data_IF_274718332959
#
_entry.id   IF_274718332959
#
_cell.length_a   1.000
_cell.length_b   1.000
_cell.length_c   1.000
_cell.angle_alpha   90.00
_cell.angle_beta   90.00
_cell.angle_gamma   90.00
#
_symmetry.space_group_name_H-M   'P 1'
#
loop_
_entity.id
_entity.type
_entity.pdbx_description
1 polymer ?
#
# COMPACT_ATOMS: atom_id res chain seq x y z
N UNK A 1 -36.05 -43.06 27.03
CA UNK A 1 -35.32 -43.61 26.21
C UNK A 1 -33.83 -43.23 25.99
N UNK A 2 -33.08 -44.15 26.37
CA UNK A 2 -31.82 -44.10 25.71
C UNK A 2 -31.77 -45.09 24.26
N UNK A 3 -30.69 -44.27 24.12
CA UNK A 3 -29.31 -44.85 22.55
C UNK A 3 -28.07 -43.74 22.89
N UNK A 4 -27.38 -44.97 23.06
CA UNK A 4 -25.93 -44.82 23.11
C UNK A 4 -25.19 -44.41 21.53
N UNK A 5 -24.32 -43.59 21.52
CA UNK A 5 -22.54 -43.20 21.50
C UNK A 5 -22.38 -44.11 19.73
N UNK A 6 -21.93 -43.46 18.84
CA UNK A 6 -20.70 -44.45 17.92
C UNK A 6 -20.19 -43.19 18.12
N UNK A 7 -18.65 -42.94 18.22
CA UNK A 7 -17.20 -42.24 18.23
C UNK A 7 -16.74 -42.47 17.27
N UNK A 8 -16.25 -41.96 16.06
CA UNK A 8 -14.94 -41.89 15.56
C UNK A 8 -14.62 -41.02 14.25
N UNK A 9 -13.72 -39.97 14.27
CA UNK A 9 -12.73 -40.04 13.41
C UNK A 9 -11.56 -38.49 14.10
N UNK A 10 -10.85 -39.39 14.96
CA UNK A 10 -9.59 -38.41 15.25
C UNK A 10 -8.55 -38.16 14.04
N UNK A 11 -8.97 -37.11 13.34
CA UNK A 11 -7.80 -36.86 12.39
C UNK A 11 -6.44 -36.20 13.20
N UNK A 12 -5.54 -36.65 13.42
CA UNK A 12 -4.33 -36.31 14.26
C UNK A 12 -3.94 -35.29 13.55
N UNK A 13 -3.35 -34.02 13.94
CA UNK A 13 -2.84 -33.04 13.30
C UNK A 13 -1.33 -33.23 13.67
N UNK A 14 -0.46 -33.97 12.28
CA UNK A 14 1.12 -34.12 12.01
C UNK A 14 1.69 -32.93 12.40
N UNK A 15 2.88 -32.29 13.13
CA UNK A 15 3.60 -31.53 13.00
C UNK A 15 4.66 -31.78 12.11
N UNK A 16 4.43 -30.54 10.75
CA UNK A 16 5.22 -30.44 10.07
C UNK A 16 6.45 -29.77 10.47
N UNK A 17 7.60 -30.59 10.41
CA UNK A 17 9.06 -30.55 10.75
C UNK A 17 9.28 -29.62 10.02
N UNK A 18 9.94 -28.31 10.24
CA UNK A 18 10.78 -27.43 9.99
C UNK A 18 12.14 -27.89 9.16
N UNK A 19 12.13 -28.07 8.01
CA UNK A 19 13.29 -28.54 7.54
C UNK A 19 14.31 -27.30 6.88
N UNK A 20 14.89 -27.01 7.94
CA UNK A 20 16.14 -25.73 8.01
C UNK A 20 17.52 -26.90 7.68
N UNK A 21 18.41 -26.74 6.86
CA UNK A 21 19.43 -27.78 6.18
C UNK A 21 20.34 -26.35 7.10
N UNK A 22 20.61 -27.55 8.46
CA UNK A 22 22.04 -26.48 9.37
C UNK A 22 23.18 -26.68 8.09
N UNK A 23 23.95 -25.58 7.76
CA UNK A 23 24.52 -25.15 6.95
C UNK A 23 26.06 -24.53 8.20
N UNK A 24 26.93 -25.46 8.09
CA UNK A 24 27.99 -25.57 8.95
C UNK A 24 28.81 -24.36 8.42
N UNK A 25 28.84 -23.27 8.68
CA UNK A 25 30.19 -22.40 7.82
C UNK A 25 31.48 -22.60 8.26
N UNK A 26 32.22 -23.63 7.32
CA UNK A 26 34.00 -23.45 7.83
C UNK A 26 34.40 -22.29 7.56
N UNK A 27 35.05 -21.64 8.14
CA UNK A 27 35.85 -20.48 7.73
C UNK A 27 37.35 -20.72 6.95
N UNK A 28 36.73 -20.05 6.14
CA UNK A 28 38.67 -20.23 5.07
C UNK A 28 39.67 -19.98 5.56
N UNK A 29 41.10 -20.28 5.19
CA UNK A 29 42.10 -19.80 5.59
C UNK A 29 43.00 -19.34 5.07
N UNK A 30 43.78 -18.58 5.77
CA UNK A 30 44.82 -16.75 5.53
C UNK A 30 44.95 -16.41 3.88
N UNK A 31 44.22 -15.39 3.99
CA UNK A 31 44.96 -14.32 2.73
C UNK A 31 46.08 -14.65 2.70
N UNK A 32 46.49 -15.36 1.27
CA UNK A 32 47.57 -15.09 0.48
C UNK A 32 47.79 -13.58 -0.15
N UNK A 33 48.90 -12.79 0.59
CA UNK A 33 49.46 -11.53 0.35
C UNK A 33 49.98 -11.68 -1.40
N UNK A 34 49.23 -11.71 -2.05
CA UNK A 34 49.67 -11.61 -3.82
C UNK A 34 50.60 -9.83 -3.91
N UNK A 35 51.79 -10.10 -4.34
CA UNK A 35 53.14 -8.96 -4.55
C UNK A 35 52.05 -8.22 -5.59
N UNK A 36 51.87 -7.11 -5.24
CA UNK A 36 51.65 -5.79 -6.49
C UNK A 36 52.99 -6.05 -7.59
N UNK A 37 52.68 -6.33 -8.80
CA UNK A 37 53.82 -6.44 -9.90
C UNK A 37 53.56 -4.47 -10.24
N UNK A 38 54.54 -3.95 -10.04
CA UNK A 38 54.44 -2.06 -9.91
C UNK A 38 54.63 -2.31 -11.72
N UNK A 39 53.58 -2.38 -12.53
CA UNK A 39 53.72 -2.44 -13.71
C UNK A 39 52.24 -1.83 -14.65
N UNK A 40 51.70 -1.37 -14.00
CA UNK A 40 50.48 -0.21 -14.41
C UNK A 40 49.84 1.03 -13.64
N UNK A 41 50.71 2.22 -13.40
CA UNK A 41 50.66 3.53 -13.28
C UNK A 41 50.39 4.16 -14.49
N UNK A 42 50.26 3.95 -15.12
CA UNK A 42 50.14 4.85 -16.41
C UNK A 42 48.76 4.76 -17.44
N UNK A 43 47.39 4.53 -16.84
CA UNK A 43 46.00 4.61 -17.33
C UNK A 43 45.42 5.21 -16.80
N UNK A 44 45.45 5.72 -15.62
CA UNK A 44 44.04 6.25 -14.67
C UNK A 44 43.76 7.62 -15.31
N UNK A 45 43.66 8.06 -16.29
CA UNK A 45 43.53 9.75 -16.66
C UNK A 45 42.52 10.06 -17.88
N UNK A 46 41.85 8.69 -17.72
CA UNK A 46 40.29 8.51 -19.18
C UNK A 46 39.16 7.81 -18.06
N UNK A 47 39.15 7.55 -16.80
CA UNK A 47 37.91 6.49 -16.79
C UNK A 47 36.45 7.67 -16.53
N UNK A 48 35.68 7.48 -17.36
CA UNK A 48 34.32 8.23 -16.64
C UNK A 48 33.96 8.33 -15.18
N UNK A 49 33.16 9.24 -14.54
CA UNK A 49 33.06 9.25 -13.26
C UNK A 49 32.14 7.78 -12.75
N UNK A 50 32.22 7.77 -12.09
CA UNK A 50 31.32 6.30 -11.42
C UNK A 50 29.57 6.47 -11.59
N UNK A 51 28.88 5.46 -12.55
CA UNK A 51 27.56 6.40 -12.14
C UNK A 51 26.82 6.75 -10.66
N UNK A 52 26.26 7.98 -10.88
CA UNK A 52 25.82 9.44 -9.98
C UNK A 52 25.11 8.05 -9.14
N UNK A 53 25.54 8.15 -7.78
CA UNK A 53 25.01 7.89 -6.57
C UNK A 53 23.60 8.33 -6.95
N UNK A 54 22.40 6.71 -6.94
CA UNK A 54 21.09 6.64 -7.00
C UNK A 54 20.66 7.83 -5.76
N UNK A 55 20.16 8.53 -6.23
CA UNK A 55 19.56 9.44 -4.76
C UNK A 55 18.58 9.20 -4.01
N UNK A 56 18.86 8.77 -2.77
CA UNK A 56 17.49 7.99 -1.79
C UNK A 56 16.75 8.86 -2.71
N UNK A 57 15.43 8.61 -2.96
CA UNK A 57 14.16 8.85 -3.66
C UNK A 57 12.86 8.81 -1.83
N UNK A 58 12.25 9.78 -1.54
CA UNK A 58 12.09 10.13 -0.49
C UNK A 58 10.56 10.08 -0.67
N UNK A 59 9.85 9.14 -0.26
CA UNK A 59 8.39 8.89 -0.49
C UNK A 59 7.54 9.55 0.50
N UNK A 60 6.36 10.27 0.46
CA UNK A 60 5.60 10.40 1.71
C UNK A 60 4.35 8.91 1.69
N UNK A 61 4.46 8.55 3.08
CA UNK A 61 3.54 7.58 3.18
C UNK A 61 2.21 7.84 3.14
N UNK A 62 1.78 8.66 3.51
CA UNK A 62 0.28 9.09 3.78
C UNK A 62 0.22 10.49 2.88
N UNK A 63 -0.49 10.28 1.99
CA UNK A 63 -1.22 11.94 1.24
C UNK A 63 -2.79 11.99 0.81
N UNK A 64 -3.20 13.00 0.95
CA UNK A 64 -4.69 12.97 0.70
C UNK A 64 -4.46 14.15 -0.51
N UNK A 65 -5.42 13.40 -1.93
CA UNK A 65 -5.29 14.11 -3.06
C UNK A 65 -7.15 14.12 -3.22
N UNK A 66 -7.88 15.67 -3.56
CA UNK A 66 -9.21 15.83 -4.10
C UNK A 66 -9.36 16.94 -4.64
N UNK A 67 -10.61 16.66 -5.46
CA UNK A 67 -10.79 17.72 -6.67
C UNK A 67 -10.76 19.15 -6.23
N UNK A 68 -10.42 20.00 -7.27
CA UNK A 68 -10.07 20.93 -6.78
C UNK A 68 -11.91 21.38 -6.76
N UNK A 69 -11.93 22.76 -6.14
CA UNK A 69 -13.65 23.23 -6.41
C UNK A 69 -14.86 23.36 -7.52
N UNK A 70 -13.73 23.87 -8.87
CA UNK A 70 -14.00 23.70 -10.18
C UNK A 70 -14.53 21.92 -10.28
N UNK A 71 -13.48 21.10 -10.13
CA UNK A 71 -13.41 19.56 -10.91
C UNK A 71 -14.63 19.06 -9.87
N UNK A 72 -14.75 19.26 -8.83
CA UNK A 72 -15.68 18.83 -8.43
C UNK A 72 -17.40 19.12 -8.40
N UNK A 73 -17.52 20.30 -8.86
CA UNK A 73 -18.50 20.73 -9.08
C UNK A 73 -18.97 20.25 -10.74
N UNK A 74 -18.02 19.42 -11.61
CA UNK A 74 -18.27 19.20 -13.44
C UNK A 74 -18.16 17.67 -13.16
N UNK A 75 -17.45 17.21 -12.58
CA UNK A 75 -17.15 15.78 -12.71
C UNK A 75 -16.81 14.73 -11.62
N UNK A 76 -16.11 15.28 -10.36
CA UNK A 76 -15.76 14.50 -9.33
C UNK A 76 -16.23 15.06 -8.02
N UNK A 77 -17.38 14.70 -7.86
CA UNK A 77 -18.27 15.35 -6.62
C UNK A 77 -17.78 14.89 -5.45
N UNK A 78 -17.81 15.87 -4.67
CA UNK A 78 -17.48 15.42 -2.87
C UNK A 78 -18.78 14.77 -2.56
N UNK A 79 -18.31 14.06 -1.42
CA UNK A 79 -19.47 13.79 -0.79
C UNK A 79 -20.14 14.61 0.26
N UNK A 80 -21.49 14.36 0.27
CA UNK A 80 -22.53 15.71 1.02
C UNK A 80 -21.25 16.02 2.44
N UNK A 81 -20.88 17.26 2.97
CA UNK A 81 -20.63 17.07 3.88
C UNK A 81 -19.04 17.25 4.40
N UNK A 82 -18.67 16.71 2.88
CA UNK A 82 -17.11 16.39 3.19
C UNK A 82 -16.36 17.52 2.26
N UNK A 83 -16.56 18.84 1.90
CA UNK A 83 -16.18 19.73 1.34
C UNK A 83 -14.91 20.13 2.11
N UNK A 84 -13.73 20.24 1.43
CA UNK A 84 -12.92 20.39 1.89
C UNK A 84 -12.37 22.17 2.49
N UNK A 85 -11.97 22.47 3.23
CA UNK A 85 -11.49 24.08 3.48
C UNK A 85 -10.17 24.57 2.90
N UNK A 86 -9.45 23.74 2.56
CA UNK A 86 -8.24 23.72 2.20
C UNK A 86 -7.60 23.17 0.60
N UNK A 87 -7.06 23.94 -0.25
CA UNK A 87 -6.28 22.67 -1.29
C UNK A 87 -5.63 21.84 -1.17
N UNK A 88 -6.15 20.97 -2.31
CA UNK A 88 -5.42 19.66 -1.87
C UNK A 88 -5.56 18.79 -3.12
N UNK A 89 -5.99 19.49 -4.76
CA UNK A 89 -6.01 19.08 -5.92
C UNK A 89 -4.46 18.84 -6.51
N UNK A 90 -4.40 18.06 -7.07
CA UNK A 90 -3.17 17.40 -7.62
C UNK A 90 -1.70 18.42 -8.04
N UNK A 91 -2.08 19.28 -8.68
CA UNK A 91 -1.31 19.97 -9.34
C UNK A 91 -0.94 20.75 -8.02
N UNK A 92 -1.49 21.76 -6.80
CA UNK A 92 -0.91 21.78 -5.42
C UNK A 92 0.07 20.96 -4.88
N UNK A 93 -0.54 19.55 -5.12
CA UNK A 93 0.30 19.21 -4.08
C UNK A 93 1.58 18.79 -4.97
N UNK A 94 1.84 18.85 -5.68
CA UNK A 94 2.69 18.51 -6.55
C UNK A 94 3.64 19.38 -6.71
N UNK A 95 3.27 20.94 -6.48
CA UNK A 95 4.23 21.88 -5.92
C UNK A 95 4.52 21.88 -4.60
N UNK A 96 3.76 21.43 -4.07
CA UNK A 96 4.30 21.58 -2.12
C UNK A 96 5.41 19.84 -2.17
N UNK A 97 5.21 19.04 -2.91
CA UNK A 97 6.49 17.78 -3.01
C UNK A 97 7.45 18.17 -3.47
N UNK A 98 7.48 18.90 -4.41
CA UNK A 98 8.83 19.79 -5.19
C UNK A 98 9.48 20.79 -4.30
N UNK A 99 8.81 21.61 -3.49
CA UNK A 99 9.34 22.27 -2.27
C UNK A 99 9.68 21.64 -1.21
N UNK A 100 9.30 21.06 -0.93
CA UNK A 100 9.84 19.69 0.56
C UNK A 100 10.72 19.00 -0.16
N UNK A 101 11.05 18.53 -0.97
CA UNK A 101 12.18 17.71 -1.51
C UNK A 101 11.37 15.96 -2.23
N UNK A 102 10.35 15.46 -2.04
CA UNK A 102 9.59 14.44 -1.78
C UNK A 102 9.19 14.22 -3.37
N UNK A 103 10.17 12.96 -3.64
CA UNK A 103 9.97 12.45 -5.14
C UNK A 103 8.18 11.67 -5.44
N UNK A 104 7.66 10.87 -4.23
CA UNK A 104 5.95 10.35 -4.17
C UNK A 104 5.55 10.38 -2.98
N UNK A 105 4.41 9.80 -3.44
CA UNK A 105 3.56 9.75 -2.37
C UNK A 105 2.47 8.63 -2.50
N UNK A 106 2.19 7.86 -1.22
CA UNK A 106 1.14 6.77 -1.47
C UNK A 106 -0.14 7.93 -1.15
N UNK A 107 -1.03 7.84 -2.18
CA UNK A 107 -1.99 8.04 -2.36
C UNK A 107 -3.57 8.11 -1.34
N UNK A 108 -3.53 7.77 -0.48
CA UNK A 108 -4.77 7.33 0.60
C UNK A 108 -5.86 8.03 -0.30
N UNK A 109 -6.76 7.16 -0.74
CA UNK A 109 -8.13 7.73 -0.81
C UNK A 109 -8.94 8.48 0.12
N UNK A 110 -9.67 9.86 -0.46
CA UNK A 110 -9.86 10.80 0.92
C UNK A 110 -10.74 10.84 1.11
N UNK A 111 -11.59 11.25 2.17
CA UNK A 111 -13.08 11.42 2.63
C UNK A 111 -13.76 12.25 2.08
N UNK A 112 -13.14 12.94 1.31
CA UNK A 112 -13.93 14.17 0.67
C UNK A 112 -14.64 13.34 -0.86
N UNK A 113 -14.47 11.95 -1.50
CA UNK A 113 -14.77 11.85 -2.50
C UNK A 113 -14.90 10.04 -1.79
N UNK A 114 -15.07 9.65 -0.21
CA UNK A 114 -15.83 8.56 -0.10
C UNK A 114 -15.33 7.44 -1.00
N UNK A 115 -16.01 6.40 -1.63
CA UNK A 115 -15.95 5.23 -2.01
C UNK A 115 -15.85 5.76 -3.55
N UNK A 116 -16.00 6.87 -3.80
CA UNK A 116 -15.64 7.36 -5.30
C UNK A 116 -14.10 7.82 -5.88
N UNK A 117 -13.24 6.69 -6.32
CA UNK A 117 -12.06 6.80 -6.77
C UNK A 117 -11.51 7.37 -7.70
N UNK A 118 -12.98 7.74 -8.29
CA UNK A 118 -12.66 8.12 -10.17
C UNK A 118 -11.60 9.81 -9.77
N UNK A 119 -11.60 10.21 -9.29
CA UNK A 119 -10.79 10.93 -8.85
C UNK A 119 -9.72 10.96 -9.08
N UNK A 120 -9.37 9.89 -7.53
CA UNK A 120 -7.67 9.03 -7.20
C UNK A 120 -7.30 8.75 -8.57
N UNK A 121 -8.08 7.49 -9.14
CA UNK A 121 -7.81 7.00 -10.29
C UNK A 121 -6.98 7.73 -12.04
N UNK A 122 -8.04 8.95 -11.65
CA UNK A 122 -7.76 9.70 -12.94
C UNK A 122 -6.25 10.26 -12.44
N UNK A 123 -5.99 10.87 -11.04
CA UNK A 123 -4.47 11.48 -10.87
C UNK A 123 -3.78 10.41 -10.63
N UNK A 124 -3.35 8.91 -10.45
CA UNK A 124 -2.90 8.00 -10.86
C UNK A 124 -2.40 7.57 -11.93
N UNK A 125 -3.12 7.95 -12.54
CA UNK A 125 -3.35 7.78 -14.30
C UNK A 125 -1.96 8.76 -15.08
N UNK A 126 -2.66 10.41 -14.83
CA UNK A 126 -1.93 11.24 -14.81
C UNK A 126 -0.30 11.42 -14.74
N UNK A 127 -0.04 10.91 -13.75
CA UNK A 127 1.26 11.19 -12.74
C UNK A 127 1.78 9.64 -11.75
N UNK A 128 1.89 8.34 -12.85
CA UNK A 128 2.19 7.46 -12.52
C UNK A 128 3.83 7.51 -11.57
N UNK A 129 4.61 8.50 -12.04
CA UNK A 129 5.71 8.43 -11.86
C UNK A 129 5.96 8.89 -10.07
N UNK A 130 4.76 9.40 -9.66
CA UNK A 130 4.61 10.29 -8.30
C UNK A 130 3.94 9.65 -7.89
N UNK A 131 2.59 8.94 -7.95
CA UNK A 131 1.66 8.69 -7.09
C UNK A 131 1.72 7.07 -7.26
N UNK A 132 0.91 6.52 -6.00
CA UNK A 132 0.27 5.25 -5.68
C UNK A 132 -0.54 5.06 -4.95
N UNK A 133 -1.54 4.54 -5.49
CA UNK A 133 -2.99 4.70 -4.77
C UNK A 133 -3.01 3.49 -3.58
N UNK A 134 -3.79 3.82 -2.63
CA UNK A 134 -4.29 2.90 -1.38
C UNK A 134 -5.88 3.53 -1.39
N UNK A 135 -6.74 2.14 -1.79
CA UNK A 135 -7.92 2.26 -1.63
C UNK A 135 -8.84 2.94 -0.54
N UNK A 136 -9.99 3.10 -0.15
CA UNK A 136 -10.71 3.07 0.53
C UNK A 136 -11.45 1.70 0.98
N UNK A 137 -11.72 1.03 2.00
CA UNK A 137 -12.19 -0.11 2.31
C UNK A 137 -13.94 -0.12 2.38
N UNK A 138 -14.80 -0.19 1.32
CA UNK A 138 -16.41 -0.04 1.27
C UNK A 138 -16.80 -1.44 2.63
N UNK A 139 -17.26 -1.07 3.29
CA UNK A 139 -18.00 -2.11 4.77
C UNK A 139 -19.36 -2.69 3.90
N UNK A 140 -19.77 -1.98 2.72
CA UNK A 140 -21.29 -2.79 2.41
C UNK A 140 -21.91 -3.98 2.39
N UNK A 141 -23.02 -4.10 3.22
CA UNK A 141 -23.27 -5.66 3.30
C UNK A 141 -23.50 -6.46 1.81
N UNK A 142 -23.90 -5.78 0.92
CA UNK A 142 -24.37 -6.43 -0.10
C UNK A 142 -23.01 -6.63 -1.05
N UNK A 143 -22.07 -6.90 -0.47
CA UNK A 143 -20.44 -7.34 -1.36
C UNK A 143 -20.29 -6.68 -2.22
N UNK A 144 -20.64 -5.48 -3.00
CA UNK A 144 -20.04 -4.55 -3.74
C UNK A 144 -19.13 -3.72 -3.38
N UNK A 145 -18.49 -3.69 -2.21
CA UNK A 145 -17.36 -3.09 -1.62
C UNK A 145 -16.34 -4.08 -2.21
N UNK A 146 -16.83 -5.03 -2.01
CA UNK A 146 -15.42 -6.54 -2.19
C UNK A 146 -15.13 -6.51 -3.86
N UNK A 147 -15.93 -6.37 -4.32
CA UNK A 147 -15.96 -6.19 -5.63
C UNK A 147 -15.20 -5.18 -6.95
N UNK A 148 -15.73 -3.92 -6.13
CA UNK A 148 -15.08 -2.80 -6.22
C UNK A 148 -13.38 -2.43 -5.96
N UNK A 149 -13.00 -3.44 -4.62
CA UNK A 149 -12.01 -3.52 -3.88
C UNK A 149 -10.94 -4.10 -5.03
N UNK A 150 -11.33 -5.41 -5.60
CA UNK A 150 -11.07 -5.98 -6.43
C UNK A 150 -10.42 -5.61 -7.71
N UNK A 151 -11.45 -4.78 -8.50
CA UNK A 151 -11.22 -4.00 -9.72
C UNK A 151 -10.47 -3.11 -9.88
N UNK A 152 -10.37 -2.53 -8.25
CA UNK A 152 -9.21 -1.09 -7.91
C UNK A 152 -7.73 -1.70 -8.45
N UNK A 153 -7.71 -2.64 -7.43
CA UNK A 153 -6.61 -3.28 -7.50
C UNK A 153 -5.79 -4.13 -8.28
N UNK A 154 -6.55 -5.01 -9.26
CA UNK A 154 -6.16 -6.22 -10.29
C UNK A 154 -6.30 -4.71 -12.01
N UNK A 155 -7.10 -3.79 -11.75
CA UNK A 155 -7.52 -2.58 -13.19
C UNK A 155 -7.08 -1.45 -12.50
N UNK A 156 -7.24 -0.98 -11.90
CA UNK A 156 -6.51 0.35 -11.80
C UNK A 156 -5.62 1.14 -10.87
N UNK A 157 -4.74 -0.30 -10.54
CA UNK A 157 -3.18 -0.39 -10.27
C UNK A 157 -2.92 0.29 -8.77
N UNK A 158 -3.82 0.26 -8.21
CA UNK A 158 -4.06 0.20 -6.32
C UNK A 158 -3.12 -0.91 -6.04
N UNK A 159 -2.23 -0.23 -5.02
CA UNK A 159 -1.25 -1.17 -3.94
C UNK A 159 -1.29 -1.32 -2.84
N UNK A 160 -2.59 -1.06 -2.35
CA UNK A 160 -2.64 -0.56 -0.62
C UNK A 160 -4.06 -0.42 -0.26
N UNK A 161 -4.72 -0.50 0.93
CA UNK A 161 -5.80 -1.39 1.15
C UNK A 161 -6.26 -0.23 2.54
N UNK A 162 -6.72 0.68 2.32
CA UNK A 162 -7.41 1.47 3.94
C UNK A 162 -8.58 1.28 4.41
N UNK A 163 -8.75 0.59 5.78
CA UNK A 163 -9.69 0.41 6.47
C UNK A 163 -9.98 1.56 7.61
N UNK A 164 -10.78 2.71 7.91
CA UNK A 164 -11.26 3.06 8.55
C UNK A 164 -12.43 3.12 9.32
N UNK A 165 -12.27 2.89 10.76
CA UNK A 165 -13.49 1.83 11.38
C UNK A 165 -14.58 3.49 11.64
N UNK A 166 -14.50 4.03 11.46
CA UNK A 166 -15.34 5.57 11.53
C UNK A 166 -16.49 5.66 10.30
N UNK A 167 -16.49 4.72 9.47
CA UNK A 167 -16.99 4.88 8.12
C UNK A 167 -18.13 3.54 8.56
N UNK A 168 -17.48 2.03 9.45
CA UNK A 168 -18.21 1.27 9.89
C UNK A 168 -19.47 1.29 9.64
N UNK A 169 -20.60 0.67 9.55
CA UNK A 169 -22.15 0.83 10.08
C UNK A 169 -22.25 0.69 11.29
N UNK A 170 -23.22 2.22 11.81
CA UNK A 170 -23.55 2.28 13.32
C UNK A 170 -23.22 0.85 14.25
N UNK A 171 -22.71 0.85 15.27
CA UNK A 171 -22.49 -0.07 16.09
C UNK A 171 -21.91 -1.29 15.85
N UNK A 172 -21.84 -1.38 14.58
CA UNK A 172 -20.80 -2.73 14.16
C UNK A 172 -19.43 -2.03 14.22
N UNK A 173 -18.59 -3.25 13.84
CA UNK A 173 -17.07 -3.30 14.08
C UNK A 173 -16.62 -4.02 12.97
N UNK A 174 -15.06 -3.16 12.79
CA UNK A 174 -14.50 -3.84 11.57
C UNK A 174 -14.54 -5.61 11.74
N UNK A 175 -14.48 -5.82 12.61
CA UNK A 175 -14.42 -7.41 13.08
C UNK A 175 -15.80 -8.48 12.95
N UNK A 176 -16.82 -7.11 12.06
CA UNK A 176 -17.39 -7.97 11.77
C UNK A 176 -17.74 -9.10 10.25
N UNK A 177 -18.25 -9.78 9.87
CA UNK A 177 -18.12 -10.89 8.81
C UNK A 177 -17.54 -9.88 7.48
N UNK A 178 -18.66 -8.94 6.94
CA UNK A 178 -18.26 -8.02 5.73
C UNK A 178 -16.55 -7.38 6.16
N UNK A 179 -16.40 -7.38 7.33
CA UNK A 179 -14.69 -6.99 7.71
C UNK A 179 -13.93 -7.93 7.03
N UNK A 180 -13.88 -9.04 7.78
CA UNK A 180 -12.93 -10.68 7.67
C UNK A 180 -13.15 -10.72 6.42
N UNK A 181 -14.19 -10.66 5.38
CA UNK A 181 -14.03 -11.12 3.91
C UNK A 181 -12.95 -9.97 3.04
N UNK A 182 -13.49 -8.40 3.84
CA UNK A 182 -12.41 -7.84 3.22
C UNK A 182 -10.84 -8.12 3.44
N UNK A 183 -10.47 -8.15 4.40
CA UNK A 183 -9.53 -8.77 5.24
C UNK A 183 -8.66 -9.79 4.46
N UNK A 184 -9.40 -10.63 4.18
CA UNK A 184 -9.61 -11.52 3.60
C UNK A 184 -8.81 -11.44 2.03
N UNK A 185 -9.95 -10.76 1.41
CA UNK A 185 -9.48 -10.59 0.44
C UNK A 185 -8.35 -9.38 -0.35
N UNK A 186 -7.60 -8.62 0.94
CA UNK A 186 -7.36 -7.86 1.03
C UNK A 186 -5.68 -9.08 0.89
N UNK A 187 -5.55 -10.23 1.63
CA UNK A 187 -4.65 -11.46 1.40
C UNK A 187 -4.55 -11.68 0.46
N UNK A 188 -5.31 -12.13 -0.40
CA UNK A 188 -5.72 -13.01 -1.61
C UNK A 188 -5.34 -12.33 -2.87
N UNK A 189 -5.25 -11.08 -2.51
CA UNK A 189 -4.64 -9.66 -3.24
C UNK A 189 -3.56 -8.92 -3.19
N UNK A 190 -2.90 -9.94 -2.21
CA UNK A 190 -1.36 -9.59 -1.64
C UNK A 190 -1.37 -7.88 -1.18
N UNK A 191 -2.13 -7.06 -0.97
CA UNK A 191 -2.10 -5.73 -0.84
C UNK A 191 -1.95 -5.38 0.89
N UNK A 192 -0.89 -5.19 0.81
CA UNK A 192 -1.04 -4.15 2.55
C UNK A 192 -2.18 -3.64 3.24
N UNK A 193 -2.66 -3.69 4.42
CA UNK A 193 -4.01 -2.95 4.78
C UNK A 193 -3.40 -2.07 5.72
N UNK A 194 -3.69 -0.86 5.68
CA UNK A 194 -3.33 0.35 6.52
C UNK A 194 -4.70 0.73 7.31
N UNK A 195 -4.80 0.43 9.04
CA UNK A 195 -5.76 0.90 9.95
C UNK A 195 -5.66 2.37 10.31
N UNK A 196 -7.19 2.79 10.05
CA UNK A 196 -7.21 4.21 10.98
C UNK A 196 -6.73 3.98 12.53
N UNK A 197 -6.26 4.79 13.29
CA UNK A 197 -6.34 4.57 14.60
C UNK A 197 -6.65 5.72 15.26
N UNK A 198 -7.07 6.68 14.55
CA UNK A 198 -7.94 8.26 15.20
C UNK A 198 -8.94 8.95 14.94
N UNK A 199 -9.77 9.04 15.15
CA UNK A 199 -10.96 10.04 14.92
C UNK A 199 -10.18 11.47 14.51
N UNK A 200 -9.91 11.47 13.22
CA UNK A 200 -10.39 12.91 13.06
C UNK A 200 -11.42 13.59 13.14
N UNK A 201 -11.14 14.37 14.13
CA UNK A 201 -12.56 15.74 14.22
C UNK A 201 -12.91 16.47 12.86
N UNK A 202 -13.98 16.14 12.45
CA UNK A 202 -14.61 16.85 11.55
C UNK A 202 -14.52 18.53 11.76
#
# INVERSE_FOLDING_TARGET
>A
MAVAISASHFARFLPHRALFPSSSRKIPPAIARRMASEKSINAALSAPPPPSSSSLMIFDSHLHVWASPQEASEKYPYHPGKEPTIPGDAAFLLECMAEAGVDGALVVQPINHMFDHSYVTTVLKMYPSKFIGCCLANPAEDGSGIAHLEQLILKDGYRAIRFNPYIWPSGQKMTNDIGKVLFSKAGELGAPVGILCMKCAA
#
